data_IF_663153922382
#
_entry.id   IF_663153922382
#
_cell.length_a   1.000
_cell.length_b   1.000
_cell.length_c   1.000
_cell.angle_alpha   90.00
_cell.angle_beta   90.00
_cell.angle_gamma   90.00
#
_symmetry.space_group_name_H-M   'P 1'
#
loop_
_entity.id
_entity.type
_entity.pdbx_description
1 polymer ?
#
# COMPACT_ATOMS: atom_id res chain seq x y z
N UNK A 1 -24.11 30.34 15.68
CA UNK A 1 -24.67 28.93 15.38
C UNK A 1 -24.23 28.45 13.60
N UNK A 2 -23.73 29.38 12.75
CA UNK A 2 -23.38 29.01 11.67
C UNK A 2 -22.08 28.33 11.29
N UNK A 3 -21.45 29.22 12.12
CA UNK A 3 -20.01 28.30 11.87
C UNK A 3 -19.77 26.98 12.38
N UNK A 4 -19.95 26.26 13.76
CA UNK A 4 -20.02 25.56 14.43
C UNK A 4 -20.86 24.56 13.87
N UNK A 5 -21.95 24.77 13.47
CA UNK A 5 -22.89 23.73 12.51
C UNK A 5 -21.97 23.74 11.01
N UNK A 6 -21.34 24.60 10.30
CA UNK A 6 -20.72 24.23 8.82
C UNK A 6 -19.86 23.40 9.79
N UNK A 7 -18.60 23.55 10.58
CA UNK A 7 -17.52 22.77 10.75
C UNK A 7 -17.52 21.21 10.90
N UNK A 8 -19.11 21.12 11.62
CA UNK A 8 -19.65 19.65 12.37
C UNK A 8 -19.70 19.25 10.91
N UNK A 9 -20.67 19.35 10.26
CA UNK A 9 -21.06 19.08 8.60
C UNK A 9 -19.42 18.26 7.77
N UNK A 10 -18.71 19.62 7.85
CA UNK A 10 -17.65 19.37 7.25
C UNK A 10 -16.92 17.94 7.85
N UNK A 11 -16.60 18.16 9.18
CA UNK A 11 -15.80 17.24 10.21
C UNK A 11 -16.48 15.90 9.66
N UNK A 12 -18.58 15.64 9.81
CA UNK A 12 -18.87 14.22 9.41
C UNK A 12 -18.83 14.20 8.08
N UNK A 13 -19.09 14.80 6.95
CA UNK A 13 -18.91 14.39 5.53
C UNK A 13 -17.57 13.90 5.50
N UNK A 14 -16.26 15.05 5.48
CA UNK A 14 -15.36 14.27 5.54
C UNK A 14 -14.38 13.35 6.02
N UNK A 15 -15.28 13.25 7.46
CA UNK A 15 -14.68 12.08 7.89
C UNK A 15 -15.29 10.55 7.75
N UNK A 16 -16.44 10.46 6.96
CA UNK A 16 -16.84 9.23 6.48
C UNK A 16 -16.53 9.38 4.97
N UNK A 17 -16.19 10.35 3.87
CA UNK A 17 -15.61 10.02 2.92
C UNK A 17 -14.21 9.60 3.16
N UNK A 18 -13.56 10.15 4.07
CA UNK A 18 -11.76 9.33 4.08
C UNK A 18 -11.88 8.27 4.45
N UNK A 19 -12.72 7.99 5.51
CA UNK A 19 -13.20 6.61 5.83
C UNK A 19 -13.68 5.42 4.93
N UNK A 20 -14.47 5.90 4.07
CA UNK A 20 -14.78 4.99 2.79
C UNK A 20 -13.70 4.92 1.83
N UNK A 21 -13.03 5.63 1.60
CA UNK A 21 -12.24 5.79 0.93
C UNK A 21 -10.85 4.89 1.10
N UNK A 22 -10.67 5.05 2.42
CA UNK A 22 -9.75 3.89 3.14
C UNK A 22 -10.13 2.19 2.76
N UNK A 23 -10.92 2.34 3.53
CA UNK A 23 -11.56 1.07 3.38
C UNK A 23 -11.72 0.21 1.56
N UNK A 24 -12.34 1.32 0.70
CA UNK A 24 -12.26 0.93 -0.44
C UNK A 24 -11.07 0.78 -1.32
N UNK A 25 -9.80 1.55 -0.94
CA UNK A 25 -8.49 1.51 -1.62
C UNK A 25 -7.85 -0.11 -1.11
N UNK A 26 -8.13 -0.07 0.11
CA UNK A 26 -7.48 -0.98 1.04
C UNK A 26 -8.10 -2.49 0.83
N UNK A 27 -9.23 -2.82 0.43
CA UNK A 27 -9.98 -4.23 0.41
C UNK A 27 -9.49 -5.24 0.19
N UNK A 28 -8.30 -4.94 -0.84
CA UNK A 28 -7.93 -6.40 -0.85
C UNK A 28 -6.30 -6.87 -0.83
N UNK A 29 -6.21 -5.83 0.32
CA UNK A 29 -4.63 -5.70 1.34
C UNK A 29 -4.56 -6.76 1.98
N UNK A 30 -4.17 -8.05 1.88
CA UNK A 30 -5.02 -9.00 3.26
C UNK A 30 -2.76 -9.31 3.91
N UNK A 31 -3.05 -8.48 5.21
CA UNK A 31 -2.03 -8.79 6.02
C UNK A 31 -1.56 -9.90 6.02
N UNK A 32 -0.39 -10.65 6.15
CA UNK A 32 0.52 -11.69 6.05
C UNK A 32 0.77 -12.02 7.43
N UNK A 33 0.76 -12.78 8.65
CA UNK A 33 2.34 -12.94 9.60
C UNK A 33 3.66 -12.79 8.69
N UNK A 34 4.82 -12.38 9.45
CA UNK A 34 5.90 -12.67 9.08
C UNK A 34 6.48 -14.02 10.24
N UNK A 35 7.53 -14.59 9.26
CA UNK A 35 7.92 -15.95 9.83
C UNK A 35 8.78 -15.32 10.48
N UNK A 36 8.89 -15.58 12.21
CA UNK A 36 10.65 -15.86 12.96
C UNK A 36 11.25 -16.26 12.51
N UNK A 37 11.37 -16.84 11.28
CA UNK A 37 12.52 -17.45 10.93
C UNK A 37 13.13 -16.55 9.40
N UNK A 38 12.14 -15.24 9.14
CA UNK A 38 12.83 -14.79 7.93
C UNK A 38 14.43 -14.40 8.32
N UNK A 39 15.08 -14.49 7.64
CA UNK A 39 16.15 -13.56 6.76
C UNK A 39 16.89 -12.32 7.31
N UNK A 40 15.05 -11.69 7.34
CA UNK A 40 15.60 -10.37 7.77
C UNK A 40 15.84 -10.49 9.26
N UNK A 41 15.70 -10.88 10.09
CA UNK A 41 16.13 -11.19 11.42
C UNK A 41 17.57 -11.86 11.82
N UNK A 42 18.16 -12.34 10.66
CA UNK A 42 19.23 -12.69 10.94
C UNK A 42 20.41 -12.24 10.04
N UNK A 43 20.04 -11.06 10.11
CA UNK A 43 20.74 -10.07 9.01
C UNK A 43 21.60 -9.23 9.79
N UNK A 44 22.72 -8.52 9.31
CA UNK A 44 23.84 -8.27 10.44
C UNK A 44 23.57 -6.94 10.73
N UNK A 45 22.59 -6.18 9.82
CA UNK A 45 21.71 -5.04 10.57
C UNK A 45 21.15 -5.02 11.04
N UNK A 46 20.36 -6.19 10.94
CA UNK A 46 19.08 -6.26 12.29
C UNK A 46 20.09 -6.67 13.56
N UNK A 47 21.03 -7.41 13.53
CA UNK A 47 21.65 -7.89 15.11
C UNK A 47 22.08 -6.39 15.01
N UNK A 48 23.03 -5.82 14.71
CA UNK A 48 23.53 -4.40 14.61
C UNK A 48 22.98 -3.22 15.57
N UNK A 49 21.41 -3.39 15.15
CA UNK A 49 20.36 -2.30 15.09
C UNK A 49 19.43 -2.79 16.75
N UNK A 50 19.47 -3.83 16.87
CA UNK A 50 18.36 -4.55 17.61
C UNK A 50 19.29 -5.61 18.61
N UNK A 51 20.56 -5.00 19.19
CA UNK A 51 21.47 -5.70 20.55
C UNK A 51 20.61 -6.70 21.08
N UNK A 52 19.57 -6.33 21.61
CA UNK A 52 18.56 -6.69 23.16
C UNK A 52 17.31 -7.29 22.10
N UNK A 53 17.43 -7.57 21.03
CA UNK A 53 16.59 -8.80 20.42
C UNK A 53 14.94 -8.02 20.72
N UNK A 54 14.32 -6.71 21.24
CA UNK A 54 13.12 -6.42 20.92
C UNK A 54 12.08 -6.84 20.59
N UNK A 55 11.30 -7.36 20.44
CA UNK A 55 10.22 -7.18 19.57
C UNK A 55 9.83 -6.43 18.71
N UNK A 56 9.43 -7.19 17.48
CA UNK A 56 9.72 -6.48 15.90
C UNK A 56 8.09 -6.36 15.52
N UNK A 57 7.47 -5.00 14.90
CA UNK A 57 6.15 -4.61 14.10
C UNK A 57 6.69 -4.70 13.13
N UNK A 58 6.14 -5.57 12.28
CA UNK A 58 6.01 -5.80 11.00
C UNK A 58 4.09 -5.31 10.01
N UNK A 59 4.70 -4.56 9.44
CA UNK A 59 3.26 -4.20 8.17
C UNK A 59 3.83 -5.04 7.54
N UNK A 60 3.33 -6.19 7.27
CA UNK A 60 3.49 -7.25 5.38
C UNK A 60 2.01 -7.43 5.46
N UNK A 61 1.93 -6.73 4.26
CA UNK A 61 0.36 -7.19 3.62
C UNK A 61 1.10 -7.73 2.41
N UNK A 62 -0.20 -8.31 1.64
CA UNK A 62 0.36 -8.79 0.32
C UNK A 62 -1.13 -8.65 -0.83
N UNK A 63 -0.81 -7.82 -1.98
CA UNK A 63 -2.33 -8.14 -2.59
C UNK A 63 -1.85 -8.56 -4.02
N UNK A 64 -3.02 -9.58 -4.33
CA UNK A 64 -2.82 -10.14 -5.12
C UNK A 64 -3.71 -9.44 -6.50
N UNK A 65 -3.28 -9.77 -7.81
CA UNK A 65 -3.19 -8.92 -9.02
C UNK A 65 -3.36 -9.76 -10.24
N UNK A 66 -4.96 -10.18 -10.23
CA UNK A 66 -4.65 -10.76 -11.77
C UNK A 66 -4.44 -10.02 -12.98
N UNK A 67 -3.86 -10.83 -13.67
CA UNK A 67 -2.81 -11.00 -15.41
C UNK A 67 -3.16 -9.99 -15.97
N UNK A 68 -5.48 -10.76 -16.02
CA UNK A 68 -5.82 -9.65 -16.83
C UNK A 68 -6.55 -7.77 -17.08
N UNK A 69 -6.00 -7.75 -15.46
CA UNK A 69 -5.89 -6.45 -15.06
C UNK A 69 -4.79 -5.36 -15.17
N UNK A 70 -3.61 -5.90 -15.99
CA UNK A 70 -2.50 -6.07 -16.24
C UNK A 70 -2.21 -5.03 -17.47
N UNK A 71 -1.77 -3.54 -17.46
CA UNK A 71 -2.01 -2.93 -18.87
C UNK A 71 -1.12 -4.06 -19.74
N UNK A 72 -1.59 -4.19 -21.14
CA UNK A 72 -0.50 -5.47 -21.51
C UNK A 72 0.36 -4.87 -22.56
N UNK A 73 0.88 -3.62 -23.03
CA UNK A 73 1.67 -2.72 -22.71
C UNK A 73 3.07 -2.80 -22.28
N UNK A 74 2.65 -3.42 -20.89
CA UNK A 74 3.70 -3.39 -19.81
C UNK A 74 4.38 -5.25 -20.05
N UNK A 75 3.39 -5.53 -20.71
CA UNK A 75 4.22 -7.14 -20.86
C UNK A 75 5.16 -7.27 -22.17
N UNK A 76 5.25 -6.23 -23.12
CA UNK A 76 5.59 -6.55 -24.67
C UNK A 76 7.15 -6.27 -24.27
N UNK A 77 7.44 -5.80 -23.20
CA UNK A 77 9.13 -5.43 -23.29
C UNK A 77 9.00 -5.80 -21.80
N UNK A 78 10.03 -6.88 -21.25
CA UNK A 78 11.14 -7.35 -20.05
C UNK A 78 11.25 -5.94 -19.27
N UNK A 79 10.76 -6.00 -17.80
CA UNK A 79 11.45 -5.42 -16.94
C UNK A 79 10.59 -3.93 -17.10
N UNK A 80 9.45 -3.40 -17.90
CA UNK A 80 8.71 -2.58 -17.84
C UNK A 80 7.54 -2.64 -16.97
N UNK A 81 7.28 -3.85 -16.43
CA UNK A 81 6.11 -3.93 -15.48
C UNK A 81 6.48 -3.43 -14.44
N UNK A 82 7.68 -4.59 -13.57
CA UNK A 82 8.65 -3.90 -12.98
C UNK A 82 8.86 -2.10 -12.53
N UNK A 83 9.81 -1.62 -13.71
CA UNK A 83 9.71 -0.43 -13.80
C UNK A 83 8.00 0.25 -13.64
N UNK A 84 7.25 0.26 -14.06
CA UNK A 84 5.64 0.79 -13.77
C UNK A 84 5.49 0.95 -12.06
N UNK A 85 5.70 -0.20 -11.50
CA UNK A 85 5.50 -0.59 -10.30
C UNK A 85 6.30 0.17 -9.18
N UNK A 86 7.73 -0.02 -9.70
CA UNK A 86 9.05 0.56 -9.29
C UNK A 86 8.44 2.20 -9.07
N UNK A 87 7.61 2.96 -10.04
CA UNK A 87 7.50 4.11 -10.42
C UNK A 87 6.28 4.47 -9.36
N UNK A 88 5.55 3.50 -8.56
CA UNK A 88 4.51 3.69 -8.07
C UNK A 88 5.33 3.81 -6.52
N UNK A 89 6.05 4.08 -6.08
CA UNK A 89 6.85 3.44 -4.40
C UNK A 89 6.67 4.94 -3.73
N UNK A 90 7.50 5.87 -5.30
CA UNK A 90 7.93 7.29 -4.74
C UNK A 90 7.20 8.43 -5.16
N UNK A 91 6.11 7.88 -6.22
CA UNK A 91 5.97 9.00 -7.24
C UNK A 91 4.72 8.84 -7.63
N UNK A 92 3.94 7.99 -7.17
CA UNK A 92 2.00 7.91 -7.86
C UNK A 92 1.36 6.37 -7.35
N UNK A 93 0.14 6.44 -7.71
CA UNK A 93 -0.90 5.35 -7.84
C UNK A 93 -0.09 4.09 -8.88
N UNK A 94 0.77 3.63 -8.04
CA UNK A 94 1.69 2.49 -8.91
C UNK A 94 0.61 2.01 -9.70
N UNK A 95 1.06 2.01 -11.14
CA UNK A 95 -0.28 1.67 -11.99
C UNK A 95 -1.19 0.53 -11.94
N UNK A 96 -2.30 0.03 -10.95
CA UNK A 96 -3.35 -0.76 -10.58
C UNK A 96 -4.28 -0.16 -11.33
N UNK A 97 -5.14 -0.77 -12.35
CA UNK A 97 -6.37 -1.33 -12.90
C UNK A 97 -7.38 0.24 -13.23
N UNK A 98 -6.16 1.57 -12.74
CA UNK A 98 -7.82 2.32 -13.43
C UNK A 98 -6.71 3.20 -14.74
N UNK A 99 -7.72 2.29 -15.56
CA UNK A 99 -8.12 2.80 -17.01
C UNK A 99 -8.22 4.15 -17.37
N UNK A 100 -7.28 5.35 -16.78
CA UNK A 100 -7.70 6.67 -17.38
C UNK A 100 -7.15 6.59 -18.68
N UNK A 101 -7.75 6.28 -19.89
CA UNK A 101 -7.65 6.88 -21.54
C UNK A 101 -6.98 7.92 -21.24
N UNK A 102 -5.71 8.19 -21.86
CA UNK A 102 -5.51 9.24 -22.48
C UNK A 102 -5.13 9.01 -23.74
#
# INVERSE_FOLDING_TARGET
>A
MGLIKGVLKLTTYGGLASAGAFFYTTRNDVFVPMSPTDPIFQSAAYRKFNPEQNPTTHDLCVRKVPLSDINPTLLEKKGKLAEAFCAGVWSGWGKHGTLHPE
#
